data_IF_903630923274
#
_entry.id   IF_903630923274
#
_cell.length_a   1.000
_cell.length_b   1.000
_cell.length_c   1.000
_cell.angle_alpha   90.00
_cell.angle_beta   90.00
_cell.angle_gamma   90.00
#
_symmetry.space_group_name_H-M   'P 1'
#
loop_
_entity.id
_entity.type
_entity.pdbx_description
1 polymer ?
#
# COMPACT_ATOMS: atom_id res chain seq x y z
N UNK A 1 30.91 -25.67 -1.04
CA UNK A 1 31.08 -24.56 -0.97
C UNK A 1 31.14 -23.49 -1.82
N UNK A 2 31.53 -23.60 -3.17
CA UNK A 2 31.37 -22.09 -3.81
C UNK A 2 30.01 -21.78 -4.23
N UNK A 3 28.99 -22.91 -4.72
CA UNK A 3 27.48 -22.92 -4.76
C UNK A 3 26.84 -21.80 -3.81
N UNK A 4 27.23 -22.05 -2.47
CA UNK A 4 26.51 -21.38 -1.34
C UNK A 4 27.07 -20.03 -1.38
N UNK A 5 28.06 -19.41 -1.54
CA UNK A 5 28.91 -18.43 -1.66
C UNK A 5 27.75 -17.68 -3.03
N UNK A 6 28.30 -18.71 -3.86
CA UNK A 6 27.38 -17.71 -4.73
C UNK A 6 25.60 -17.17 -5.09
N UNK A 7 24.99 -18.18 -4.36
CA UNK A 7 24.12 -17.98 -4.05
C UNK A 7 23.70 -16.74 -2.62
N UNK A 8 24.77 -16.91 -1.86
CA UNK A 8 24.55 -15.94 -0.69
C UNK A 8 24.66 -14.57 -1.40
N UNK A 9 25.73 -14.15 -1.80
CA UNK A 9 26.01 -13.35 -3.02
C UNK A 9 25.29 -12.58 -3.65
N UNK A 10 24.67 -13.53 -4.91
CA UNK A 10 23.24 -13.22 -5.35
C UNK A 10 21.79 -12.98 -4.37
N UNK A 11 21.50 -13.39 -3.70
CA UNK A 11 20.86 -12.69 -2.22
C UNK A 11 20.67 -11.35 -2.23
N UNK A 12 22.51 -11.14 -1.50
CA UNK A 12 22.81 -10.14 -0.92
C UNK A 12 22.49 -8.64 -2.23
N UNK A 13 22.99 -9.17 -3.52
CA UNK A 13 23.03 -8.63 -4.71
C UNK A 13 21.24 -8.04 -4.70
N UNK A 14 20.58 -9.05 -4.96
CA UNK A 14 19.26 -8.54 -5.12
C UNK A 14 19.00 -7.66 -3.66
N UNK A 15 19.03 -7.82 -2.99
CA UNK A 15 18.72 -7.08 -1.90
C UNK A 15 19.07 -5.45 -1.89
N UNK A 16 20.76 -5.38 -2.25
CA UNK A 16 20.96 -4.17 -2.68
C UNK A 16 20.09 -3.28 -4.04
N UNK A 17 19.96 -4.39 -4.66
CA UNK A 17 19.15 -4.11 -5.72
C UNK A 17 17.75 -2.94 -5.64
N UNK A 18 17.27 -4.07 -4.81
CA UNK A 18 15.94 -3.64 -4.40
C UNK A 18 15.54 -2.45 -3.14
N UNK A 19 16.68 -2.72 -2.63
CA UNK A 19 16.76 -1.43 -1.82
C UNK A 19 17.01 0.33 -2.65
N UNK A 20 17.93 -0.04 -3.77
CA UNK A 20 18.35 1.05 -4.46
C UNK A 20 17.25 1.54 -5.56
N UNK A 21 16.54 0.45 -5.89
CA UNK A 21 15.21 0.55 -6.72
C UNK A 21 13.57 1.67 -5.70
N UNK A 22 14.10 1.23 -4.45
CA UNK A 22 12.80 2.15 -3.39
C UNK A 22 13.63 3.19 -3.55
N UNK A 23 14.78 3.71 -3.29
CA UNK A 23 15.30 5.13 -2.42
C UNK A 23 15.27 5.25 -4.25
N UNK A 24 15.27 4.87 -5.41
CA UNK A 24 15.46 6.06 -6.43
C UNK A 24 13.57 6.46 -6.54
N UNK A 25 13.03 5.04 -6.40
CA UNK A 25 11.84 5.72 -6.64
C UNK A 25 11.04 6.82 -5.80
N UNK A 26 11.23 6.67 -4.03
CA UNK A 26 10.90 8.33 -3.19
C UNK A 26 11.78 9.06 -3.88
N UNK A 27 12.43 9.96 -4.43
CA UNK A 27 13.43 10.29 -5.09
C UNK A 27 12.77 10.82 -5.97
N UNK A 28 12.24 10.33 -6.98
CA UNK A 28 11.34 11.09 -7.89
C UNK A 28 9.71 11.18 -7.74
N UNK A 29 9.38 10.06 -6.50
CA UNK A 29 8.08 10.79 -6.19
C UNK A 29 8.42 12.07 -5.29
N UNK A 30 9.59 12.45 -4.77
CA UNK A 30 9.39 13.57 -3.94
C UNK A 30 9.76 14.52 -4.95
N UNK A 31 10.46 14.35 -5.89
CA UNK A 31 11.05 15.55 -7.16
C UNK A 31 9.01 16.00 -7.99
N UNK A 32 8.59 14.83 -8.36
CA UNK A 32 7.32 15.10 -8.51
C UNK A 32 6.58 16.17 -7.72
N UNK A 33 6.65 15.62 -6.53
CA UNK A 33 6.01 16.74 -5.17
C UNK A 33 5.44 18.35 -4.96
N UNK A 34 6.78 18.91 -6.15
CA UNK A 34 7.78 19.79 -5.96
C UNK A 34 7.15 20.57 -7.21
N UNK A 35 6.45 19.72 -8.12
CA UNK A 35 6.07 20.19 -9.40
C UNK A 35 4.56 21.42 -8.63
N UNK A 36 4.52 21.73 -9.58
CA UNK A 36 3.04 22.60 -9.18
C UNK A 36 1.92 22.71 -9.92
N UNK A 37 0.95 22.17 -9.23
CA UNK A 37 -0.72 21.48 -10.31
C UNK A 37 -1.41 22.73 -9.49
N UNK A 38 -1.94 23.40 -10.64
CA UNK A 38 -2.68 24.55 -10.17
C UNK A 38 -3.78 24.16 -9.65
N UNK A 39 -4.58 23.10 -9.73
CA UNK A 39 -5.80 23.40 -9.03
C UNK A 39 -5.82 21.39 -8.99
N UNK A 40 -6.41 21.46 -8.21
CA UNK A 40 -6.96 19.64 -7.68
C UNK A 40 -8.45 19.61 -7.56
N UNK A 41 -9.29 19.21 -8.09
CA UNK A 41 -10.57 18.96 -7.91
C UNK A 41 -10.98 18.38 -6.66
N UNK A 42 -11.79 19.53 -5.94
CA UNK A 42 -12.08 19.18 -4.08
C UNK A 42 -13.02 17.95 -4.25
N UNK A 43 -13.73 17.36 -5.54
CA UNK A 43 -14.39 16.06 -5.55
C UNK A 43 -13.53 14.50 -5.18
N UNK A 44 -12.20 15.26 -5.53
CA UNK A 44 -11.07 14.04 -5.17
C UNK A 44 -10.53 14.32 -3.97
N UNK A 45 -10.84 15.48 -3.86
CA UNK A 45 -10.02 15.54 -2.26
C UNK A 45 -11.02 14.88 -1.18
N UNK A 46 -11.73 15.36 -1.56
CA UNK A 46 -12.57 14.19 -0.25
C UNK A 46 -13.26 13.54 -0.51
N UNK A 47 -13.22 12.47 -1.84
CA UNK A 47 -12.82 11.19 -1.67
C UNK A 47 -11.78 10.51 -1.41
N UNK A 48 -10.44 11.18 -1.46
CA UNK A 48 -9.67 10.57 -1.05
C UNK A 48 -9.38 10.53 0.92
N UNK A 49 -9.55 11.68 1.59
CA UNK A 49 -10.06 11.83 2.71
C UNK A 49 -11.47 10.90 3.05
N UNK A 50 -12.01 10.24 2.25
CA UNK A 50 -12.50 9.59 3.01
C UNK A 50 -12.02 8.00 2.84
N UNK A 51 -11.13 8.03 1.80
CA UNK A 51 -10.42 6.44 2.15
C UNK A 51 -9.35 6.88 3.11
N UNK A 52 -8.60 7.58 3.34
CA UNK A 52 -7.81 7.72 4.40
C UNK A 52 -8.43 7.52 5.84
N UNK A 53 -9.99 8.37 5.83
CA UNK A 53 -10.62 8.01 7.43
C UNK A 53 -11.06 6.99 7.38
N UNK A 54 -11.15 5.81 6.24
CA UNK A 54 -12.18 5.08 6.37
C UNK A 54 -11.46 4.18 7.58
N UNK A 55 -12.53 3.47 8.41
CA UNK A 55 -12.53 2.85 10.15
C UNK A 55 -11.44 3.35 10.96
N UNK A 56 -11.29 4.93 10.98
CA UNK A 56 -11.55 5.34 12.16
C UNK A 56 -13.14 5.90 12.65
N UNK A 57 -13.06 6.10 14.03
CA UNK A 57 -13.89 6.76 14.48
C UNK A 57 -14.28 8.39 14.16
N UNK A 58 -15.68 8.57 13.84
CA UNK A 58 -16.03 10.06 13.40
C UNK A 58 -15.51 11.17 14.06
N UNK A 59 -15.01 11.24 15.42
CA UNK A 59 -14.46 12.37 16.47
C UNK A 59 -12.73 12.70 16.08
N UNK A 60 -12.21 11.25 15.73
CA UNK A 60 -10.98 10.99 15.63
C UNK A 60 -10.55 11.38 13.80
N UNK A 61 -11.19 11.23 13.02
CA UNK A 61 -11.47 11.30 11.67
C UNK A 61 -11.25 13.06 11.58
N UNK A 62 -12.37 13.30 11.93
CA UNK A 62 -12.47 15.18 12.49
C UNK A 62 -11.56 15.83 13.09
N UNK A 63 -10.82 15.22 13.66
CA UNK A 63 -9.68 15.65 14.53
C UNK A 63 -8.51 15.95 13.83
N UNK A 64 -8.10 15.09 12.90
CA UNK A 64 -7.03 14.38 12.00
C UNK A 64 -7.41 15.28 10.58
N UNK A 65 -8.57 15.78 10.51
CA UNK A 65 -8.29 16.16 8.75
C UNK A 65 -8.06 16.60 8.35
N UNK A 66 -7.08 17.73 9.06
CA UNK A 66 -5.99 18.38 8.20
C UNK A 66 -4.82 17.75 7.47
N UNK A 67 -4.47 16.93 8.75
CA UNK A 67 -3.21 15.97 8.25
C UNK A 67 -4.04 15.02 7.28
N UNK A 68 -4.95 14.20 7.14
CA UNK A 68 -5.71 14.19 5.77
C UNK A 68 -5.76 14.53 4.57
N UNK A 69 -5.92 15.78 4.67
CA UNK A 69 -5.75 16.86 4.27
C UNK A 69 -4.76 16.49 3.07
N UNK A 70 -3.72 17.25 4.15
CA UNK A 70 -2.29 17.29 3.28
C UNK A 70 -1.41 16.48 2.67
N UNK A 71 -2.27 15.15 3.07
CA UNK A 71 -1.80 13.83 2.72
C UNK A 71 -2.56 13.27 1.52
N UNK A 72 -3.79 13.85 1.17
CA UNK A 72 -4.76 13.81 0.21
C UNK A 72 -4.48 14.15 -0.75
N UNK A 73 -4.13 15.67 -0.45
CA UNK A 73 -3.65 16.78 -1.64
C UNK A 73 -1.91 16.11 -2.09
N UNK A 74 -1.19 15.95 -1.48
CA UNK A 74 0.23 15.37 -1.71
C UNK A 74 -0.10 13.72 -2.89
N UNK A 75 -0.92 12.71 -2.43
CA UNK A 75 -1.47 11.82 -3.29
C UNK A 75 -1.80 12.29 -4.57
N UNK A 76 -2.98 12.77 -4.11
CA UNK A 76 -3.78 13.00 -5.75
C UNK A 76 -2.48 14.10 -6.48
N UNK A 77 -1.94 14.63 -6.49
CA UNK A 77 -1.35 15.46 -7.10
C UNK A 77 -0.28 14.74 -8.02
N UNK A 78 0.58 14.07 -7.22
CA UNK A 78 1.88 12.74 -7.49
C UNK A 78 0.76 11.61 -8.80
N UNK A 79 -0.26 11.79 -8.18
CA UNK A 79 -1.05 9.98 -9.36
C UNK A 79 -1.75 11.56 -10.59
N UNK A 80 -2.45 12.46 -10.27
CA UNK A 80 -2.44 13.27 -11.82
C UNK A 80 -0.83 13.43 -12.79
N UNK A 81 -0.08 13.39 -11.98
CA UNK A 81 1.38 14.19 -12.82
C UNK A 81 1.60 12.97 -13.48
N UNK A 82 1.65 11.86 -12.55
CA UNK A 82 2.15 10.08 -12.88
C UNK A 82 1.13 10.01 -13.90
N UNK A 83 -0.47 9.89 -14.15
CA UNK A 83 -1.24 9.92 -14.67
C UNK A 83 -0.99 10.69 -16.63
N UNK A 84 -0.74 11.73 -16.40
CA UNK A 84 -0.82 12.77 -17.39
C UNK A 84 0.27 12.48 -18.22
N UNK A 85 1.99 12.03 -17.36
CA UNK A 85 2.87 11.34 -17.85
C UNK A 85 2.62 9.94 -18.66
N UNK A 86 2.03 9.28 -18.10
CA UNK A 86 1.63 7.81 -19.05
C UNK A 86 0.58 7.65 -19.97
N UNK A 87 0.12 8.52 -20.07
CA UNK A 87 -0.57 9.12 -21.15
C UNK A 87 -0.11 9.28 -22.14
N UNK A 88 0.95 10.93 -21.70
CA UNK A 88 1.69 11.41 -22.65
C UNK A 88 2.59 9.81 -23.75
N UNK A 89 3.05 9.36 -23.03
CA UNK A 89 4.08 8.85 -22.87
C UNK A 89 3.52 6.96 -23.92
N UNK A 90 1.86 7.10 -23.56
CA UNK A 90 1.29 5.58 -24.44
C UNK A 90 1.47 4.49 -23.27
N UNK A 91 1.44 5.28 -22.28
CA UNK A 91 2.11 3.73 -21.52
C UNK A 91 0.71 2.71 -20.89
N UNK A 92 0.74 1.57 -21.10
CA UNK A 92 -0.46 0.74 -20.78
C UNK A 92 0.02 -0.34 -20.53
N UNK A 93 -0.93 -0.96 -19.26
CA UNK A 93 -1.07 -1.93 -18.23
C UNK A 93 -1.29 -3.16 -19.36
N UNK A 94 -0.31 -4.47 -19.69
CA UNK A 94 -0.81 -5.77 -20.41
C UNK A 94 -1.08 -6.78 -19.36
N UNK A 95 -2.22 -7.39 -20.14
CA UNK A 95 -2.64 -8.95 -18.92
C UNK A 95 -1.82 -9.58 -18.68
N UNK A 96 -0.68 -9.57 -19.60
CA UNK A 96 0.65 -10.67 -19.44
C UNK A 96 1.46 -9.80 -18.07
N UNK A 97 1.81 -8.87 -18.35
CA UNK A 97 2.57 -8.05 -16.91
C UNK A 97 1.59 -8.64 -15.58
N UNK A 98 0.40 -7.86 -15.70
CA UNK A 98 -0.73 -8.09 -14.75
C UNK A 98 -0.85 -9.87 -13.92
N UNK A 99 -0.42 -10.79 -14.97
CA UNK A 99 -0.51 -12.28 -14.96
C UNK A 99 1.01 -12.34 -13.85
N UNK A 100 2.40 -11.72 -14.70
CA UNK A 100 3.44 -11.72 -14.01
C UNK A 100 3.56 -11.06 -12.66
N UNK A 101 3.10 -10.35 -12.32
CA UNK A 101 3.09 -9.38 -11.03
C UNK A 101 1.81 -10.45 -9.90
N UNK A 102 0.79 -11.06 -10.42
CA UNK A 102 0.34 -11.89 -9.76
C UNK A 102 1.30 -13.12 -9.07
N UNK A 103 1.98 -13.84 -10.43
CA UNK A 103 2.89 -15.07 -10.04
C UNK A 103 3.74 -14.58 -9.08
N UNK A 104 4.71 -13.36 -9.21
CA UNK A 104 5.50 -12.94 -8.73
C UNK A 104 4.97 -12.67 -6.60
N UNK A 105 3.86 -12.28 -6.70
CA UNK A 105 3.08 -12.10 -5.42
C UNK A 105 2.54 -13.81 -4.77
N UNK A 106 2.78 -14.40 -5.65
CA UNK A 106 2.45 -16.17 -5.23
C UNK A 106 3.73 -16.66 -5.04
N UNK A 107 4.84 -16.54 -5.47
CA UNK A 107 6.43 -17.04 -5.17
C UNK A 107 6.63 -16.62 -3.79
N UNK A 108 6.73 -15.38 -3.78
CA UNK A 108 6.54 -14.59 -2.45
C UNK A 108 5.95 -15.49 -0.82
N UNK A 109 4.55 -16.25 -1.24
CA UNK A 109 4.13 -16.63 -0.40
C UNK A 109 4.13 -18.00 -0.30
N UNK A 110 4.99 -19.11 0.02
CA UNK A 110 4.94 -20.86 -0.36
C UNK A 110 3.94 -20.88 0.24
N UNK A 111 3.47 -22.06 0.00
CA UNK A 111 2.21 -22.56 0.45
C UNK A 111 0.85 -22.36 0.54
N UNK A 112 0.89 -20.64 0.28
CA UNK A 112 -0.44 -19.96 -0.30
C UNK A 112 -0.85 -19.82 -1.35
N UNK A 113 -0.45 -20.53 -2.55
CA UNK A 113 -0.60 -20.11 -3.98
C UNK A 113 -2.02 -20.05 -4.04
N UNK A 114 -2.49 -21.04 -4.20
CA UNK A 114 -4.05 -21.07 -4.30
C UNK A 114 -4.85 -20.10 -3.59
N UNK A 115 -4.64 -19.53 -2.29
CA UNK A 115 -5.07 -18.46 -1.71
C UNK A 115 -5.25 -17.22 -2.02
N UNK A 116 -4.09 -16.94 -3.08
CA UNK A 116 -3.38 -15.73 -3.56
C UNK A 116 -3.99 -15.70 -4.94
N UNK A 117 -4.01 -16.80 -5.42
CA UNK A 117 -5.30 -16.71 -6.68
C UNK A 117 -6.34 -16.41 -6.91
N UNK A 118 -7.07 -17.38 -5.75
CA UNK A 118 -8.33 -17.26 -5.24
C UNK A 118 -9.16 -15.79 -5.19
N UNK A 119 -7.96 -15.26 -4.24
CA UNK A 119 -7.84 -13.45 -4.34
C UNK A 119 -7.98 -12.76 -5.02
N UNK A 120 -7.07 -12.69 -5.67
CA UNK A 120 -7.05 -11.85 -6.99
C UNK A 120 -8.08 -12.33 -8.58
N UNK A 121 -8.73 -13.80 -8.51
CA UNK A 121 -9.71 -13.78 -9.21
C UNK A 121 -11.40 -13.79 -8.11
N UNK A 122 -11.29 -13.37 -7.37
CA UNK A 122 -12.64 -13.32 -6.65
C UNK A 122 -13.13 -11.52 -6.45
N UNK A 123 -11.54 -10.75 -6.62
CA UNK A 123 -12.03 -9.30 -6.12
C UNK A 123 -11.33 -8.51 -7.37
N UNK A 124 -12.21 -8.13 -8.16
CA UNK A 124 -11.92 -7.56 -9.35
C UNK A 124 -10.87 -6.08 -8.83
N UNK A 125 -11.45 -5.44 -7.58
CA UNK A 125 -11.21 -4.26 -7.03
C UNK A 125 -9.40 -4.67 -6.60
N UNK A 126 -8.89 -5.88 -6.04
CA UNK A 126 -7.64 -6.28 -5.93
C UNK A 126 -6.93 -6.10 -6.84
N UNK A 127 -7.43 -6.97 -8.22
CA UNK A 127 -6.90 -6.60 -9.37
C UNK A 127 -6.56 -5.24 -9.79
N UNK A 128 -7.55 -4.05 -9.96
CA UNK A 128 -7.78 -2.80 -10.35
C UNK A 128 -6.30 -2.66 -9.19
N UNK A 129 -6.03 -2.77 -8.25
CA UNK A 129 -5.13 -2.05 -7.49
C UNK A 129 -3.93 -2.21 -7.83
N UNK A 130 -3.74 -3.44 -8.09
CA UNK A 130 -3.11 -4.34 -8.59
C UNK A 130 -2.04 -3.27 -10.13
N UNK A 131 -2.86 -3.54 -11.39
CA UNK A 131 -2.82 -2.85 -12.76
C UNK A 131 -2.19 -1.31 -12.18
N UNK A 132 -3.01 -0.84 -11.28
CA UNK A 132 -2.53 0.92 -10.63
C UNK A 132 -1.00 0.37 -10.21
N UNK A 133 -0.79 -0.16 -9.41
CA UNK A 133 0.68 -0.23 -8.80
C UNK A 133 1.51 -0.96 -9.87
N UNK A 134 1.04 -1.79 -10.95
CA UNK A 134 2.64 -2.01 -11.95
C UNK A 134 2.37 -0.82 -13.12
N UNK A 135 1.55 -0.20 -12.84
CA UNK A 135 0.97 1.28 -14.03
C UNK A 135 2.34 2.48 -13.50
N UNK A 136 2.09 2.02 -12.17
CA UNK A 136 2.93 3.38 -11.42
C UNK A 136 4.31 2.96 -11.74
N UNK A 137 4.55 1.75 -11.57
CA UNK A 137 6.33 1.43 -11.83
C UNK A 137 6.38 1.38 -13.09
N UNK A 138 5.98 1.06 -14.13
CA UNK A 138 6.14 1.32 -15.54
C UNK A 138 6.36 2.68 -15.60
N UNK A 139 5.83 3.61 -15.13
CA UNK A 139 5.66 5.50 -14.89
C UNK A 139 6.87 5.53 -14.67
N UNK A 140 7.30 4.72 -13.34
CA UNK A 140 8.53 5.55 -12.43
C UNK A 140 9.82 4.97 -13.33
N UNK A 141 10.21 3.59 -13.89
CA UNK A 141 11.14 2.68 -15.35
C UNK A 141 10.89 3.70 -16.24
N UNK A 142 10.44 4.72 -16.82
CA UNK A 142 10.25 5.37 -17.82
C UNK A 142 10.71 6.57 -17.67
N UNK A 143 10.44 7.30 -16.29
CA UNK A 143 10.77 8.11 -15.93
C UNK A 143 12.79 8.49 -15.68
N UNK A 144 12.68 6.86 -14.95
CA UNK A 144 14.15 6.68 -14.75
C UNK A 144 15.22 6.84 -15.72
N UNK A 145 14.57 5.92 -17.21
CA UNK A 145 15.01 6.04 -18.44
C UNK A 145 15.52 6.93 -19.00
N UNK A 146 14.62 8.52 -19.05
CA UNK A 146 14.87 9.30 -19.70
C UNK A 146 15.47 10.15 -18.32
N UNK A 147 15.95 10.12 -16.97
CA UNK A 147 16.34 10.97 -16.43
C UNK A 147 18.06 11.14 -16.65
N UNK A 148 18.32 12.08 -16.22
CA UNK A 148 19.86 11.72 -16.13
C UNK A 148 20.73 11.15 -15.12
N UNK A 149 20.80 10.16 -14.90
CA UNK A 149 21.55 9.73 -13.52
C UNK A 149 22.87 9.90 -13.24
N UNK A 150 23.30 10.19 -12.39
CA UNK A 150 24.30 10.77 -11.42
C UNK A 150 24.72 9.79 -10.52
N UNK A 151 25.91 8.50 -10.78
CA UNK A 151 25.89 7.37 -10.04
C UNK A 151 26.96 8.08 -9.21
N UNK A 152 26.94 7.83 -7.67
CA UNK A 152 27.72 8.22 -6.47
C UNK A 152 28.57 7.01 -6.12
N UNK A 153 29.81 7.01 -5.88
CA UNK A 153 30.57 5.92 -5.23
C UNK A 153 30.16 6.25 -3.77
N UNK A 154 29.70 4.99 -3.44
CA UNK A 154 29.87 5.32 -1.68
C UNK A 154 30.35 3.85 -0.80
N UNK A 155 30.80 4.29 0.10
CA UNK A 155 31.25 3.43 1.02
C UNK A 155 30.43 2.05 1.45
N UNK A 156 30.19 1.19 2.43
CA UNK A 156 29.42 0.65 2.56
C UNK A 156 28.57 1.29 4.09
N UNK A 157 29.40 1.73 4.42
CA UNK A 157 29.03 2.73 6.30
C UNK A 157 28.08 3.64 5.54
N UNK A 158 28.15 4.33 4.40
CA UNK A 158 27.33 5.19 4.05
C UNK A 158 26.37 4.89 3.17
N UNK A 159 26.20 4.16 2.37
CA UNK A 159 25.39 3.09 1.82
C UNK A 159 24.15 2.47 2.65
N UNK A 160 24.46 1.79 4.26
CA UNK A 160 24.14 1.61 5.14
C UNK A 160 23.24 3.10 6.23
N UNK A 161 23.78 3.99 6.18
CA UNK A 161 23.53 4.82 6.66
C UNK A 161 22.00 5.77 5.74
N UNK A 162 22.51 5.84 4.71
CA UNK A 162 21.51 6.48 3.47
C UNK A 162 19.96 5.44 3.60
N UNK A 163 20.26 3.94 3.39
CA UNK A 163 19.58 2.99 3.31
C UNK A 163 18.23 3.14 4.83
N UNK A 164 19.27 3.19 5.99
CA UNK A 164 18.60 3.32 7.20
C UNK A 164 17.75 4.81 7.67
N UNK A 165 18.43 6.17 6.50
CA UNK A 165 17.69 7.27 6.89
C UNK A 165 16.38 6.77 5.94
N UNK A 166 16.19 6.21 4.72
CA UNK A 166 15.01 6.06 4.25
C UNK A 166 13.94 5.25 4.55
N UNK A 167 14.80 4.12 5.08
CA UNK A 167 13.80 3.74 5.92
C UNK A 167 12.90 4.14 7.18
N UNK A 168 13.82 5.17 7.78
CA UNK A 168 13.01 6.08 9.21
C UNK A 168 11.84 6.54 8.17
N UNK A 169 11.99 7.33 7.11
CA UNK A 169 11.13 8.82 6.47
C UNK A 169 10.13 7.43 5.94
N UNK A 170 9.73 6.27 5.95
CA UNK A 170 9.09 5.55 4.72
C UNK A 170 8.67 4.89 6.22
N UNK A 171 8.26 4.91 7.34
CA UNK A 171 8.99 4.47 8.82
C UNK A 171 7.21 5.09 9.40
N UNK A 172 7.71 6.27 9.03
CA UNK A 172 7.25 8.14 9.51
C UNK A 172 5.91 7.53 8.54
N UNK A 173 6.07 7.71 6.91
CA UNK A 173 4.60 7.77 6.36
C UNK A 173 3.72 6.38 6.66
N UNK A 174 4.97 4.92 7.01
CA UNK A 174 4.09 4.03 7.44
C UNK A 174 3.81 4.05 9.06
N UNK A 175 4.26 4.70 9.93
CA UNK A 175 3.25 4.56 11.47
C UNK A 175 2.38 5.56 10.98
N UNK A 176 1.69 6.18 10.34
CA UNK A 176 0.76 6.85 9.76
C UNK A 176 -0.29 5.96 9.17
N UNK A 177 0.03 4.85 8.41
CA UNK A 177 -0.49 4.11 8.26
C UNK A 177 -0.89 2.58 8.98
N UNK A 178 -0.06 2.58 9.84
CA UNK A 178 -0.33 1.49 10.78
C UNK A 178 -1.57 1.79 12.07
N UNK A 179 -0.93 3.18 12.16
CA UNK A 179 -2.14 3.84 13.87
C UNK A 179 -3.54 3.15 12.68
N UNK A 180 -3.84 3.10 11.26
CA UNK A 180 -5.34 3.41 10.90
C UNK A 180 -5.65 1.77 10.99
N UNK A 181 -4.36 0.50 10.69
CA UNK A 181 -4.56 -0.78 11.17
C UNK A 181 -4.76 -1.24 11.92
N UNK A 182 -3.88 -1.23 13.18
CA UNK A 182 -4.06 -1.19 14.57
C UNK A 182 -5.69 -1.12 14.87
N UNK A 183 -6.19 0.58 15.20
CA UNK A 183 -7.42 0.56 15.43
C UNK A 183 -8.53 -0.26 14.64
N UNK A 184 -8.22 -0.91 13.49
CA UNK A 184 -8.91 -1.82 12.79
C UNK A 184 -9.21 -3.11 13.17
N UNK A 185 -7.85 -3.39 13.63
CA UNK A 185 -8.24 -5.25 14.35
C UNK A 185 -8.81 -4.62 16.02
N UNK A 186 -8.70 -4.00 16.86
CA UNK A 186 -9.43 -3.79 18.06
C UNK A 186 -10.87 -3.37 17.86
N UNK A 187 -11.23 -2.41 16.74
CA UNK A 187 -12.98 -2.89 16.55
C UNK A 187 -13.87 -3.63 16.46
N UNK A 188 -13.18 -4.76 15.47
CA UNK A 188 -13.37 -5.92 14.92
C UNK A 188 -13.63 -6.86 16.04
N UNK A 189 -12.76 -6.69 16.99
CA UNK A 189 -12.79 -7.75 18.20
C UNK A 189 -13.83 -7.08 19.06
N UNK A 190 -14.04 -6.11 19.60
CA UNK A 190 -15.06 -5.22 20.13
C UNK A 190 -16.39 -5.61 19.61
N UNK A 191 -16.59 -5.56 18.22
CA UNK A 191 -18.07 -5.46 17.62
C UNK A 191 -18.05 -6.82 17.82
N UNK A 192 -17.54 -8.21 17.58
CA UNK A 192 -17.77 -9.51 18.15
C UNK A 192 -17.88 -10.40 19.05
N UNK A 193 -17.50 -9.44 20.30
CA UNK A 193 -17.50 -9.66 21.76
C UNK A 193 -19.14 -8.90 22.12
N UNK A 194 -19.83 -7.94 21.01
CA UNK A 194 -20.98 -7.61 21.54
C UNK A 194 -22.16 -7.99 20.86
N UNK A 195 -22.02 -8.82 19.76
CA UNK A 195 -22.69 -10.36 18.94
C UNK A 195 -23.31 -11.02 20.33
N UNK A 196 -22.37 -11.94 20.58
CA UNK A 196 -22.33 -12.66 21.61
C UNK A 196 -23.17 -13.19 22.56
N UNK A 197 -23.02 -11.34 23.33
CA UNK A 197 -23.79 -11.30 24.75
C UNK A 197 -25.07 -11.15 24.75
N UNK A 198 -25.84 -11.08 23.54
CA UNK A 198 -27.25 -11.00 23.15
C UNK A 198 -27.92 -11.69 22.98
N UNK A 199 -27.17 -13.34 22.93
CA UNK A 199 -28.12 -14.48 22.32
C UNK A 199 -28.14 -15.64 23.69
N UNK A 200 -28.21 -14.75 25.00
CA UNK A 200 -28.34 -15.89 26.01
C UNK A 200 -29.49 -14.87 27.09
N UNK A 201 -30.60 -14.17 26.57
CA UNK A 201 -31.46 -14.05 27.01
C UNK A 201 -32.53 -13.88 26.79
N UNK A 202 -33.27 -15.55 26.02
CA UNK A 202 -34.67 -15.77 26.52
C UNK A 202 -35.01 -17.32 26.23
N UNK A 203 -35.25 -17.86 27.42
CA UNK A 203 -36.13 -19.24 28.12
C UNK A 203 -37.58 -18.68 28.05
N UNK A 204 -38.14 -19.14 26.98
CA UNK A 204 -39.49 -19.02 27.82
C UNK A 204 -39.87 -20.13 28.96
N UNK A 205 -40.39 -19.51 30.13
CA UNK A 205 -41.18 -19.92 31.32
C UNK A 205 -42.26 -21.06 30.90
N UNK A 206 -42.10 -22.36 31.00
CA UNK A 206 -43.57 -23.50 30.75
C UNK A 206 -44.81 -22.98 31.78
N UNK A 207 -46.11 -23.20 30.88
CA UNK A 207 -46.85 -22.69 31.95
C UNK A 207 -47.14 -24.66 32.51
N UNK A 208 -47.24 -24.50 33.27
CA UNK A 208 -48.00 -25.96 33.75
C UNK A 208 -49.67 -25.87 33.75
N UNK A 209 -50.46 -26.81 33.07
CA UNK A 209 -51.58 -26.91 32.89
C UNK A 209 -52.15 -27.65 33.80
N UNK A 210 -52.86 -27.92 34.94
CA UNK A 210 -53.63 -28.51 35.91
C UNK A 210 -54.86 -28.91 35.02
N UNK A 211 -55.24 -30.25 35.09
CA UNK A 211 -56.17 -31.12 34.84
C UNK A 211 -57.43 -31.05 36.17
N UNK A 212 -58.76 -30.33 35.70
CA UNK A 212 -59.87 -31.17 35.83
C UNK A 212 -61.01 -31.46 34.67
#
# INVERSE_FOLDING_TARGET
>A
MNDLRLLISKQINDEYKNSLERLSKNQILKEIEKIKVDEIPENLLEEEIKILSQGMKDDDAKKNRKNFEDVATKRIKVGLILNEFGEQNKIKVTEQELQAEVQKQIRMMPGQEKMVMDFYQKNQSALASLRGTVYEEKIISAIKEKAKSNNKEVTKEEAEKILKESQKNQNEDLKEKKVVKEKKVETKKLSSKKSQVKSVKSKPKAKKVSKK
#
